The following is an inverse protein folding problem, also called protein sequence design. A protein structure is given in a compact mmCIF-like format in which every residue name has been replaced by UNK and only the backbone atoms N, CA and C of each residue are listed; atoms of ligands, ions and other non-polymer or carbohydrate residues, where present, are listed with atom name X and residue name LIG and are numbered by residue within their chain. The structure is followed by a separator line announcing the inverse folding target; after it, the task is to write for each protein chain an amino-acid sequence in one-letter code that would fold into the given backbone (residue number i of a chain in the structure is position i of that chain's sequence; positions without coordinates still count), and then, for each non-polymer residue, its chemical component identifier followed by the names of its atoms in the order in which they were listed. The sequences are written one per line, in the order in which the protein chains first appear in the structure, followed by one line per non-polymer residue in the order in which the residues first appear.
data_IF_967446131331
#
_entry.id   IF_967446131331
#
_cell.length_a   1.000
_cell.length_b   1.000
_cell.length_c   1.000
_cell.angle_alpha   90.00
_cell.angle_beta   90.00
_cell.angle_gamma   90.00
#
_symmetry.space_group_name_H-M   'P 1'
#
loop_
_entity.id
_entity.type
_entity.pdbx_description
1 polymer ?
#
# COMPACT_ATOMS: atom_id res chain seq x y z
N UNK A 1 33.52 9.63 48.74
CA UNK A 1 32.37 9.23 47.80
C UNK A 1 32.62 8.59 47.35
N UNK A 2 31.32 7.56 47.14
CA UNK A 2 31.01 6.39 46.43
C UNK A 2 30.17 6.45 45.33
N UNK A 3 30.30 6.57 44.13
CA UNK A 3 29.38 6.57 43.36
C UNK A 3 29.16 5.05 43.40
N UNK A 4 27.35 4.83 43.55
CA UNK A 4 27.22 3.69 43.49
C UNK A 4 27.22 2.97 42.26
N UNK A 5 26.81 1.92 41.73
CA UNK A 5 26.63 1.31 40.51
C UNK A 5 25.82 1.80 39.46
N UNK A 6 26.77 2.00 38.26
CA UNK A 6 26.19 3.01 36.82
C UNK A 6 25.12 2.01 36.98
N UNK A 7 23.45 2.33 37.26
CA UNK A 7 22.26 2.30 36.64
C UNK A 7 22.46 1.72 35.08
N UNK A 8 22.08 0.90 34.83
CA UNK A 8 22.25 0.13 33.44
C UNK A 8 21.40 1.47 32.41
N UNK A 9 22.03 2.00 31.46
CA UNK A 9 21.05 2.95 30.90
C UNK A 9 20.31 1.83 30.15
N UNK A 10 19.01 1.77 30.68
CA UNK A 10 17.91 1.22 29.40
C UNK A 10 17.94 1.60 28.23
N UNK A 11 18.22 1.16 27.39
CA UNK A 11 18.22 2.16 25.51
C UNK A 11 16.68 2.15 26.26
N UNK A 12 15.99 2.91 25.64
CA UNK A 12 14.78 3.50 25.93
C UNK A 12 14.36 2.54 24.35
N UNK A 13 13.15 1.83 24.90
CA UNK A 13 12.53 0.43 23.94
C UNK A 13 11.86 0.96 22.81
N UNK A 14 12.71 1.06 21.46
CA UNK A 14 11.96 1.44 20.48
C UNK A 14 10.42 1.04 20.94
N UNK A 15 9.48 2.00 20.61
CA UNK A 15 7.94 1.83 20.86
C UNK A 15 7.43 1.31 19.07
N UNK A 16 6.24 0.52 19.50
CA UNK A 16 5.76 -0.13 18.64
C UNK A 16 5.49 0.36 17.20
N UNK A 17 4.85 2.09 17.64
CA UNK A 17 4.43 2.77 16.49
C UNK A 17 5.85 3.37 15.49
N UNK A 18 7.13 3.35 16.62
CA UNK A 18 8.48 3.89 16.07
C UNK A 18 8.86 2.78 14.85
N UNK A 19 8.80 1.39 15.26
CA UNK A 19 9.54 0.32 14.60
C UNK A 19 8.29 0.25 13.64
N UNK A 20 6.99 0.41 13.68
CA UNK A 20 5.86 0.41 12.56
C UNK A 20 6.51 1.23 11.61
N UNK A 21 6.82 2.37 11.64
CA UNK A 21 6.95 3.58 10.86
C UNK A 21 8.57 3.34 9.97
N UNK A 22 9.69 2.78 11.16
CA UNK A 22 10.82 2.29 10.55
C UNK A 22 10.65 1.44 9.46
N UNK A 23 10.07 0.12 9.72
CA UNK A 23 9.60 -1.20 8.57
C UNK A 23 8.78 -0.58 7.55
N UNK A 24 8.06 -0.01 7.75
CA UNK A 24 6.98 0.40 6.75
C UNK A 24 7.55 1.45 5.85
N UNK A 25 8.78 2.25 6.15
CA UNK A 25 9.88 2.97 5.38
C UNK A 25 10.16 1.73 4.37
N UNK A 26 10.93 0.96 4.96
CA UNK A 26 11.88 -0.15 3.97
C UNK A 26 11.06 -1.08 2.90
N UNK A 27 9.53 -0.91 3.38
CA UNK A 27 8.52 -1.67 2.98
C UNK A 27 8.55 -1.06 1.52
N UNK A 28 8.09 0.55 2.17
CA UNK A 28 8.25 1.13 0.64
C UNK A 28 9.15 1.53 -0.53
N UNK A 29 10.05 1.31 0.22
CA UNK A 29 11.29 1.69 -0.94
C UNK A 29 11.27 0.36 -1.11
N UNK A 30 11.65 -0.86 -0.77
CA UNK A 30 11.14 -2.61 -1.57
C UNK A 30 10.41 -2.59 -2.51
N UNK A 31 9.29 -2.42 -2.07
CA UNK A 31 8.14 -2.51 -3.17
C UNK A 31 8.66 -1.64 -4.44
N UNK A 32 8.82 -0.26 -4.32
CA UNK A 32 8.82 0.83 -5.24
C UNK A 32 9.70 0.23 -6.39
N UNK A 33 11.13 -0.44 -5.50
CA UNK A 33 12.38 -0.76 -6.60
C UNK A 33 11.51 -1.86 -7.10
N UNK A 34 10.99 -3.17 -6.45
CA UNK A 34 10.38 -4.53 -7.30
C UNK A 34 8.83 -3.44 -8.40
N UNK A 35 8.13 -2.74 -8.07
CA UNK A 35 7.27 -2.77 -8.94
C UNK A 35 7.32 -1.61 -10.17
N UNK A 36 8.52 -0.33 -9.83
CA UNK A 36 9.03 -0.20 -11.26
C UNK A 36 10.06 -0.96 -12.17
N UNK A 37 10.26 -1.72 -11.46
CA UNK A 37 11.09 -2.94 -12.56
C UNK A 37 10.14 -3.62 -13.20
N UNK A 38 8.86 -4.17 -12.44
CA UNK A 38 8.06 -4.59 -13.22
C UNK A 38 6.82 -4.04 -14.31
N UNK A 39 6.56 -2.66 -13.61
CA UNK A 39 6.22 -1.73 -14.68
C UNK A 39 6.38 -1.24 -16.11
N UNK A 40 7.74 -0.70 -15.89
CA UNK A 40 8.56 -0.85 -17.23
C UNK A 40 8.93 -2.38 -17.72
N UNK A 41 8.85 -3.21 -17.68
CA UNK A 41 8.64 -4.65 -17.96
C UNK A 41 7.93 -4.66 -18.95
N UNK A 42 6.21 -4.00 -19.19
CA UNK A 42 5.57 -4.57 -20.01
C UNK A 42 5.26 -3.53 -20.89
N UNK A 43 4.75 -3.81 -22.32
CA UNK A 43 5.47 -3.43 -23.62
C UNK A 43 3.89 -2.15 -23.64
N UNK A 44 3.91 -0.36 -23.84
CA UNK A 44 2.69 -0.05 -24.00
C UNK A 44 2.00 0.74 -22.43
N UNK A 45 3.26 0.42 -21.66
CA UNK A 45 2.59 1.28 -20.59
C UNK A 45 2.26 3.03 -20.41
N UNK A 46 0.98 3.32 -20.01
CA UNK A 46 1.30 4.57 -20.08
C UNK A 46 1.41 5.22 -19.10
N UNK A 47 2.50 6.22 -18.83
CA UNK A 47 2.80 7.07 -17.76
C UNK A 47 1.09 8.13 -17.20
N UNK A 48 1.25 8.09 -15.92
CA UNK A 48 0.27 9.16 -15.55
C UNK A 48 1.16 10.21 -15.33
N UNK A 49 0.28 11.51 -15.97
CA UNK A 49 1.24 12.97 -15.85
C UNK A 49 1.16 13.36 -14.62
N UNK A 50 2.45 13.65 -14.45
CA UNK A 50 2.86 13.59 -12.37
C UNK A 50 4.16 14.45 -12.52
N UNK A 51 4.45 15.82 -12.21
CA UNK A 51 5.38 16.22 -12.23
C UNK A 51 6.92 16.11 -11.15
N UNK A 52 6.87 15.22 -10.49
CA UNK A 52 7.61 15.28 -9.63
C UNK A 52 7.58 12.97 -9.34
N UNK A 53 6.68 12.58 -8.78
CA UNK A 53 6.68 11.57 -9.15
C UNK A 53 6.43 10.60 -10.39
N UNK A 54 7.26 8.85 -10.72
CA UNK A 54 6.91 8.48 -12.16
C UNK A 54 5.90 7.47 -11.39
N UNK A 55 4.94 7.31 -11.99
CA UNK A 55 3.48 6.64 -12.01
C UNK A 55 3.19 6.45 -13.22
N UNK A 56 2.81 5.23 -13.49
CA UNK A 56 2.08 4.39 -14.54
C UNK A 56 0.47 4.22 -14.07
N UNK A 57 -0.08 4.18 -15.05
CA UNK A 57 -1.55 3.37 -15.18
C UNK A 57 -0.93 2.20 -15.05
N UNK A 58 -2.14 1.58 -13.98
CA UNK A 58 -1.63 0.09 -13.83
C UNK A 58 -2.25 -0.75 -15.25
N UNK A 59 -1.16 -1.86 -15.73
CA UNK A 59 -1.35 -2.82 -17.22
C UNK A 59 -2.14 -3.48 -16.18
N UNK A 60 -3.25 -4.30 -16.98
CA UNK A 60 -3.90 -5.17 -16.12
C UNK A 60 -3.21 -7.13 -16.29
N UNK A 61 -2.27 -6.78 -16.83
CA UNK A 61 -1.18 -8.38 -17.21
C UNK A 61 -0.55 -7.99 -16.26
N UNK A 62 0.39 -6.33 -15.41
CA UNK A 62 1.00 -6.16 -14.46
C UNK A 62 0.16 -6.50 -13.03
N UNK A 63 -1.42 -6.39 -13.38
CA UNK A 63 -1.59 -6.31 -11.71
C UNK A 63 -1.60 -7.28 -10.83
N UNK A 64 -1.19 -8.78 -11.17
CA UNK A 64 -1.15 -9.32 -10.39
C UNK A 64 -0.04 -10.23 -10.13
N UNK A 65 1.32 -9.88 -10.76
CA UNK A 65 2.72 -9.95 -10.62
C UNK A 65 3.09 -8.40 -9.66
N UNK A 66 1.89 -7.57 -9.70
CA UNK A 66 2.60 -6.68 -8.79
C UNK A 66 1.60 -6.80 -7.26
N UNK A 67 0.49 -7.22 -7.19
CA UNK A 67 -0.02 -7.68 -6.23
C UNK A 67 0.77 -8.58 -5.25
N UNK A 68 0.91 -9.98 -5.97
CA UNK A 68 1.82 -10.61 -5.60
C UNK A 68 3.38 -10.38 -5.09
N UNK A 69 4.14 -9.22 -5.40
CA UNK A 69 5.14 -8.52 -4.56
C UNK A 69 4.48 -7.92 -3.42
N UNK A 70 3.45 -7.06 -3.77
CA UNK A 70 2.74 -6.47 -2.34
C UNK A 70 2.40 -7.32 -1.31
N UNK A 71 2.21 -8.45 -1.83
CA UNK A 71 1.89 -9.66 -0.60
C UNK A 71 2.57 -10.22 0.25
N UNK A 72 4.03 -10.33 -0.50
CA UNK A 72 4.91 -10.86 0.39
C UNK A 72 5.62 -9.93 0.93
N UNK A 73 5.97 -8.74 0.22
CA UNK A 73 6.37 -7.73 0.96
C UNK A 73 6.06 -7.39 2.35
N UNK A 74 4.54 -6.74 2.09
CA UNK A 74 3.55 -6.79 3.20
C UNK A 74 3.60 -8.24 4.76
N UNK A 75 3.61 -9.42 4.11
CA UNK A 75 4.01 -10.02 4.70
C UNK A 75 5.50 -9.87 6.00
N UNK A 76 6.13 -9.71 5.00
CA UNK A 76 7.58 -9.44 5.67
C UNK A 76 7.72 -8.28 6.65
N UNK A 77 6.74 -7.82 6.11
CA UNK A 77 6.80 -6.15 7.07
C UNK A 77 6.00 -6.58 8.31
N UNK A 78 5.26 -7.56 8.02
CA UNK A 78 3.88 -8.08 9.49
C UNK A 78 5.17 -8.43 10.22
N UNK A 79 5.70 -9.63 9.98
CA UNK A 79 6.67 -10.35 10.87
C UNK A 79 7.52 -9.67 11.68
N UNK A 80 8.10 -8.20 11.15
CA UNK A 80 9.62 -7.55 11.13
C UNK A 80 8.59 -6.77 11.96
N UNK A 81 7.37 -5.89 12.60
CA UNK A 81 6.67 -5.28 13.30
C UNK A 81 6.23 -6.53 14.62
N UNK A 82 5.65 -7.50 14.16
CA UNK A 82 4.99 -8.33 15.33
C UNK A 82 5.97 -9.61 15.36
N UNK A 83 6.94 -9.83 16.03
CA UNK A 83 7.80 -10.84 16.33
C UNK A 83 7.11 -11.65 16.99
N UNK A 84 5.98 -11.31 17.79
CA UNK A 84 5.24 -12.89 17.94
C UNK A 84 4.11 -13.11 17.05
N UNK A 85 4.14 -12.80 15.98
CA UNK A 85 3.22 -13.11 14.88
C UNK A 85 4.60 -14.66 14.10
N UNK A 86 5.73 -14.62 14.32
CA UNK A 86 6.33 -15.87 13.95
C UNK A 86 6.20 -16.89 14.88
N UNK A 87 5.75 -16.72 16.61
CA UNK A 87 5.58 -17.70 17.01
C UNK A 87 3.91 -18.40 16.87
N UNK A 88 3.30 -18.06 15.91
CA UNK A 88 1.83 -18.65 15.49
C UNK A 88 2.43 -20.01 14.38
N UNK A 89 1.16 -20.93 14.46
CA UNK A 89 1.00 -21.76 13.33
C UNK A 89 1.41 -21.12 11.60
N UNK A 90 1.31 -22.16 10.55
CA UNK A 90 1.80 -21.46 9.48
C UNK A 90 0.16 -21.14 9.35
N UNK A 91 -0.83 -21.69 9.54
CA UNK A 91 -2.34 -21.68 9.02
C UNK A 91 -2.94 -20.27 9.59
N UNK A 92 -2.26 -19.81 10.75
CA UNK A 92 -2.99 -19.10 11.44
C UNK A 92 -2.42 -17.61 11.30
N UNK A 93 -0.73 -17.69 10.94
CA UNK A 93 -0.05 -16.32 10.12
C UNK A 93 -1.18 -16.11 9.16
N UNK A 94 -1.09 -17.60 7.99
CA UNK A 94 -1.87 -17.24 6.80
C UNK A 94 -3.55 -16.67 6.72
N UNK A 95 -4.35 -16.51 7.99
CA UNK A 95 -5.68 -16.44 8.53
C UNK A 95 -5.30 -14.96 8.91
N UNK A 96 -4.52 -14.91 9.28
CA UNK A 96 -4.73 -13.22 10.14
C UNK A 96 -4.12 -12.33 8.69
N UNK A 97 -3.32 -12.77 8.45
CA UNK A 97 -2.38 -11.83 6.95
C UNK A 97 -4.07 -11.67 5.80
N UNK A 98 -4.14 -12.87 5.45
CA UNK A 98 -5.40 -12.43 4.78
C UNK A 98 -6.47 -11.71 4.97
N UNK A 99 -6.92 -11.49 6.61
CA UNK A 99 -8.23 -10.56 6.91
C UNK A 99 -7.05 -9.45 6.96
N UNK A 100 -6.31 -8.74 7.43
CA UNK A 100 -5.12 -7.74 7.10
C UNK A 100 -4.91 -7.04 5.94
N UNK A 101 -4.53 -7.81 4.96
CA UNK A 101 -3.69 -7.44 3.79
C UNK A 101 -4.82 -6.79 2.80
N UNK A 102 -6.27 -6.79 2.78
CA UNK A 102 -6.68 -6.13 2.32
C UNK A 102 -6.94 -4.66 2.55
N UNK A 103 -7.49 -4.62 4.54
CA UNK A 103 -7.56 -3.37 4.70
C UNK A 103 -6.14 -2.14 4.68
N UNK A 104 -5.27 -3.12 4.92
CA UNK A 104 -3.99 -2.14 4.73
C UNK A 104 -3.54 -1.49 3.35
N UNK A 105 -3.52 -2.92 2.52
CA UNK A 105 -3.44 -2.14 0.70
C UNK A 105 -4.75 -1.08 0.35
N UNK A 106 -6.21 -1.45 0.74
CA UNK A 106 -6.85 0.01 1.06
C UNK A 106 -6.59 1.21 1.86
N UNK A 107 -6.00 1.38 3.06
CA UNK A 107 -5.85 2.17 3.57
C UNK A 107 -4.48 2.55 3.59
N UNK A 108 -2.98 2.27 2.09
CA UNK A 108 -2.29 2.55 1.85
C UNK A 108 -2.33 3.47 0.72
N UNK A 109 -3.74 2.94 -0.17
CA UNK A 109 -3.67 3.13 -1.33
C UNK A 109 -4.26 4.71 -1.33
N UNK A 110 -5.37 4.84 -0.62
CA UNK A 110 -6.42 6.18 0.08
C UNK A 110 -4.88 7.24 0.29
N UNK A 111 -4.18 6.84 1.39
CA UNK A 111 -3.18 7.81 1.90
C UNK A 111 -2.01 8.51 0.86
N UNK A 112 -1.73 7.38 0.09
CA UNK A 112 -0.42 7.53 -1.12
C UNK A 112 -1.52 8.62 -2.52
N UNK A 113 -2.72 8.14 -2.36
CA UNK A 113 -3.27 9.14 -3.51
C UNK A 113 -3.90 10.16 -2.79
N UNK A 114 -4.12 10.68 -1.58
CA UNK A 114 -4.49 11.76 -0.94
C UNK A 114 -2.45 12.53 -1.05
N UNK A 115 -1.53 11.96 -1.03
CA UNK A 115 -0.16 12.80 -0.49
C UNK A 115 0.33 12.98 -2.00
N UNK A 116 0.38 11.95 -3.09
CA UNK A 116 0.46 12.25 -4.50
C UNK A 116 -0.27 12.93 -5.29
N UNK A 117 -1.53 13.12 -5.21
CA UNK A 117 -2.41 13.84 -5.98
C UNK A 117 -2.86 14.99 -5.31
N UNK A 118 -3.20 15.03 -4.04
CA UNK A 118 -3.21 16.27 -3.24
C UNK A 118 -5.09 16.31 -3.75
N UNK A 119 -5.83 17.48 -3.45
CA UNK A 119 -6.94 17.92 -3.59
C UNK A 119 -7.37 17.39 -5.17
N UNK A 120 -6.37 17.48 -5.89
CA UNK A 120 -6.58 17.14 -7.65
C UNK A 120 -6.80 15.91 -7.60
N UNK A 121 -6.67 14.83 -7.08
CA UNK A 121 -6.37 13.42 -7.39
C UNK A 121 -8.11 13.07 -7.73
N UNK A 122 -9.49 13.52 -8.09
CA UNK A 122 -10.43 12.63 -8.14
C UNK A 122 -10.39 12.44 -9.66
N UNK A 123 -8.83 11.92 -10.86
CA UNK A 123 -8.89 11.46 -11.99
C UNK A 123 -8.21 10.10 -11.83
N UNK A 124 -6.99 10.24 -10.48
CA UNK A 124 -6.34 9.18 -10.46
C UNK A 124 -6.34 8.81 -8.91
N UNK A 125 -6.61 7.37 -8.91
CA UNK A 125 -6.58 6.22 -7.84
C UNK A 125 -4.75 5.78 -7.84
N UNK A 126 -4.22 6.20 -6.72
CA UNK A 126 -2.93 4.77 -6.68
C UNK A 126 -3.67 3.84 -6.41
N UNK A 127 -2.80 2.40 -6.91
CA UNK A 127 -3.38 1.11 -7.22
C UNK A 127 -2.02 0.38 -6.16
N UNK A 128 -0.75 1.11 -6.09
CA UNK A 128 0.30 0.48 -5.59
C UNK A 128 1.37 1.66 -5.58
N UNK A 129 2.76 1.02 -4.99
CA UNK A 129 3.30 2.40 -5.22
C UNK A 129 4.11 3.08 -6.08
N UNK A 130 3.76 2.49 -7.19
CA UNK A 130 3.99 3.28 -9.12
C UNK A 130 3.03 3.35 -9.66
N UNK A 131 1.64 2.19 -9.17
CA UNK A 131 0.83 2.44 -10.64
C UNK A 131 -0.58 3.20 -9.78
N UNK A 132 -1.16 3.66 -10.79
CA UNK A 132 -2.41 4.31 -10.26
C UNK A 132 -3.62 3.51 -11.31
N UNK A 133 -4.98 3.95 -11.20
CA UNK A 133 -6.35 3.37 -12.01
C UNK A 133 -6.29 5.02 -12.39
N UNK A 134 -6.75 5.41 -13.99
CA UNK A 134 -7.44 6.32 -14.47
C UNK A 134 -8.97 5.96 -14.21
N UNK A 135 -9.48 7.03 -13.20
CA UNK A 135 -10.66 6.79 -13.40
C UNK A 135 -11.66 7.32 -14.47
N UNK A 136 -11.11 7.23 -15.24
CA UNK A 136 -11.88 7.86 -16.63
C UNK A 136 -11.76 7.32 -17.89
N UNK A 137 -10.30 6.28 -17.80
CA UNK A 137 -9.92 5.78 -18.91
C UNK A 137 -9.37 4.56 -18.79
N UNK A 138 -9.68 4.30 -17.22
CA UNK A 138 -9.48 2.81 -16.96
C UNK A 138 -7.64 1.95 -17.01
N UNK A 139 -7.89 1.00 -17.02
CA UNK A 139 -6.45 -0.22 -17.06
C UNK A 139 -6.28 -0.02 -18.00
N UNK A 140 -5.05 -0.25 -18.29
CA UNK A 140 -4.18 -0.42 -19.70
C UNK A 140 -4.18 -2.24 -19.76
N UNK A 141 -4.28 -2.16 -21.28
CA UNK A 141 -3.96 -3.73 -22.14
C UNK A 141 -5.20 -4.29 -22.38
N UNK A 142 -5.55 -5.20 -22.70
CA UNK A 142 -7.04 -6.00 -23.01
C UNK A 142 -7.60 -6.57 -21.89
N UNK A 143 -8.56 -5.06 -21.64
CA UNK A 143 -9.52 -5.90 -20.41
C UNK A 143 -10.78 -6.65 -20.75
N UNK A 144 -10.83 -7.17 -22.22
CA UNK A 144 -11.52 -8.27 -22.35
C UNK A 144 -12.38 -9.36 -21.73
N UNK A 145 -10.79 -9.46 -20.71
CA UNK A 145 -11.07 -10.85 -20.01
C UNK A 145 -11.59 -10.37 -18.84
N UNK A 146 -11.66 -9.54 -18.57
CA UNK A 146 -12.42 -8.86 -17.42
C UNK A 146 -13.91 -8.27 -18.26
N UNK A 147 -14.60 -8.43 -19.05
CA UNK A 147 -15.48 -7.70 -19.74
C UNK A 147 -17.17 -8.43 -19.27
N UNK A 148 -17.06 -9.58 -18.50
CA UNK A 148 -18.28 -10.51 -18.47
C UNK A 148 -18.81 -9.42 -17.75
N UNK A 149 -19.90 -8.94 -17.87
CA UNK A 149 -20.72 -7.77 -17.93
C UNK A 149 -21.35 -7.29 -16.03
N UNK A 150 -21.06 -8.33 -15.24
CA UNK A 150 -21.05 -8.56 -13.34
C UNK A 150 -19.69 -7.98 -12.92
N UNK A 151 -18.43 -8.04 -13.69
CA UNK A 151 -17.20 -7.70 -13.35
C UNK A 151 -16.83 -5.94 -13.53
N UNK A 152 -17.81 -5.82 -14.47
CA UNK A 152 -17.41 -4.14 -15.16
C UNK A 152 -18.14 -3.54 -14.49
N UNK A 153 -19.67 -3.66 -14.12
CA UNK A 153 -20.61 -3.56 -13.32
C UNK A 153 -19.97 -3.22 -11.71
N UNK A 154 -19.77 -4.95 -11.60
CA UNK A 154 -18.52 -4.59 -9.90
C UNK A 154 -17.66 -3.31 -9.85
N UNK A 155 -16.36 -3.68 -10.95
CA UNK A 155 -15.55 -2.63 -10.68
C UNK A 155 -15.91 -0.96 -11.01
N UNK A 156 -17.12 -0.54 -11.66
CA UNK A 156 -17.06 0.44 -11.44
C UNK A 156 -18.16 1.38 -10.46
N UNK A 157 -19.14 0.62 -9.79
CA UNK A 157 -19.68 0.37 -8.79
C UNK A 157 -18.82 0.56 -7.27
N UNK A 158 -17.85 -1.16 -6.94
CA UNK A 158 -17.18 -0.65 -6.67
C UNK A 158 -15.69 0.81 -6.08
N UNK A 159 -15.47 0.97 -7.21
CA UNK A 159 -14.62 1.87 -7.44
C UNK A 159 -15.10 3.20 -7.04
N UNK A 160 -15.96 3.71 -7.57
CA UNK A 160 -16.79 4.89 -7.13
C UNK A 160 -17.61 4.99 -5.91
N UNK A 161 -17.77 3.90 -5.27
CA UNK A 161 -18.66 3.41 -4.04
C UNK A 161 -17.59 3.89 -2.89
N UNK A 162 -16.36 2.85 -2.71
CA UNK A 162 -15.42 2.76 -1.79
C UNK A 162 -14.60 4.64 -2.28
N UNK A 163 -14.50 5.20 -3.03
CA UNK A 163 -14.11 6.29 -3.33
C UNK A 163 -14.76 7.02 -2.66
N UNK A 164 -16.25 7.16 -2.78
CA UNK A 164 -16.76 7.99 -2.21
C UNK A 164 -17.20 7.79 -0.53
N UNK A 165 -17.15 6.78 -0.26
CA UNK A 165 -16.88 6.49 1.37
C UNK A 165 -15.91 6.78 1.71
N UNK A 166 -15.15 6.67 1.12
CA UNK A 166 -13.15 6.22 2.23
C UNK A 166 -12.14 7.66 2.02
N UNK A 167 -12.69 7.69 1.11
CA UNK A 167 -11.80 9.68 0.60
C UNK A 167 -12.59 10.46 1.20
N UNK A 168 -13.58 10.88 1.49
CA UNK A 168 -13.99 12.10 2.31
C UNK A 168 -13.59 11.31 3.89
N UNK A 169 -13.61 10.43 4.41
CA UNK A 169 -13.38 10.10 5.49
C UNK A 169 -11.91 10.15 5.47
N UNK A 170 -11.02 9.90 4.92
CA UNK A 170 -9.44 9.90 4.73
C UNK A 170 -9.06 11.40 4.89
N UNK A 171 -9.99 12.51 3.88
CA UNK A 171 -9.67 13.73 3.99
C UNK A 171 -10.03 14.64 5.75
N UNK A 172 -10.78 13.73 6.03
CA UNK A 172 -10.79 14.72 7.60
C UNK A 172 -10.22 14.04 8.40
N UNK A 173 -9.49 13.42 8.42
CA UNK A 173 -8.61 12.55 9.17
C UNK A 173 -6.87 13.46 9.22
N UNK A 174 -6.80 14.02 10.28
CA UNK A 174 -5.81 14.59 10.48
C UNK A 174 -4.93 13.10 11.20
N UNK A 175 -3.98 12.60 10.18
CA UNK A 175 -3.37 11.79 10.40
C UNK A 175 -2.08 12.30 10.65
N UNK A 176 -1.43 12.33 11.81
CA UNK A 176 0.15 12.34 12.50
C UNK A 176 0.67 11.28 12.83
N UNK A 177 1.53 11.65 12.88
CA UNK A 177 2.74 10.28 12.60
C UNK A 177 2.96 9.79 14.47
N UNK A 178 2.15 10.85 15.60
CA UNK A 178 2.25 10.55 17.00
C UNK A 178 1.19 10.03 17.23
N UNK A 179 1.68 9.13 18.63
CA UNK A 179 0.48 8.67 20.10
C UNK A 179 -0.11 10.23 20.27
N UNK A 180 -1.18 10.04 20.48
CA UNK A 180 -2.23 11.16 21.12
C UNK A 180 -2.81 10.52 21.93
#
# INVERSE_FOLDING_TARGET
SYDGPLRPRSNPQQTLLQRMGTEYKVLCERRRNQELKLARSFEGERRAPHPTEEIYVAHVDSCYSIFFASGIETFEFFKKVFPAFELLEGDDQVTIFKDYVGKFSMYECYERTRRIWGENGGRYTMWSMVTCCDLQDGFDGDTSRFENGIYREVRESFGSDQNAIFLPLFNRVELTEQES
#
